data_IF_645489735280
#
_entry.id   IF_645489735280
#
_cell.length_a   1.000
_cell.length_b   1.000
_cell.length_c   1.000
_cell.angle_alpha   90.00
_cell.angle_beta   90.00
_cell.angle_gamma   90.00
#
_symmetry.space_group_name_H-M   'P 1'
#
loop_
_entity.id
_entity.type
_entity.pdbx_description
1 polymer ?
#
# COMPACT_ATOMS: atom_id res chain seq x y z
N UNK A 1 -0.04 -4.33 -13.46
CA UNK A 1 -0.69 -3.57 -12.80
C UNK A 1 -0.45 -3.98 -11.07
N UNK A 2 -0.51 -3.31 -10.18
CA UNK A 2 0.28 -3.07 -8.68
C UNK A 2 -1.20 -3.02 -8.03
N UNK A 3 -1.37 -3.67 -6.35
CA UNK A 3 -2.16 -3.41 -5.43
C UNK A 3 -1.56 -3.12 -4.12
N UNK A 4 -2.01 -2.24 -4.12
CA UNK A 4 -1.57 -1.23 -2.73
C UNK A 4 -2.75 -1.77 -1.47
N UNK A 5 -2.29 -2.11 -0.35
CA UNK A 5 -2.23 -2.45 1.02
C UNK A 5 -1.90 -1.45 2.28
N UNK A 6 -3.01 -1.37 3.38
CA UNK A 6 -2.51 -0.93 4.68
C UNK A 6 -2.89 -2.38 5.82
N UNK A 7 -2.23 -2.29 6.42
CA UNK A 7 -2.19 -3.08 7.67
C UNK A 7 -1.87 -2.67 9.14
N UNK A 8 -3.10 -2.28 9.59
CA UNK A 8 -2.85 -1.69 11.33
C UNK A 8 -2.26 -3.05 12.09
N UNK A 9 -1.40 -2.91 12.88
CA UNK A 9 -0.84 -4.09 13.71
C UNK A 9 -0.82 -5.46 13.16
N UNK A 10 -1.58 -6.16 13.77
CA UNK A 10 -1.79 -7.84 13.20
C UNK A 10 -2.75 -7.46 12.59
N UNK A 11 -3.92 -6.36 12.70
CA UNK A 11 -5.28 -6.92 11.12
C UNK A 11 -4.85 -7.44 10.01
N UNK A 12 -5.68 -8.02 9.57
CA UNK A 12 -5.74 -8.16 7.83
C UNK A 12 -6.10 -6.70 6.94
N UNK A 13 -4.56 -7.15 6.43
CA UNK A 13 -4.63 -6.01 5.39
C UNK A 13 -5.56 -5.36 4.72
N UNK A 14 -5.88 -4.29 4.66
CA UNK A 14 -7.05 -3.52 3.51
C UNK A 14 -6.37 -3.03 2.50
N UNK A 15 -7.01 -3.32 1.12
CA UNK A 15 -7.06 -2.98 0.50
C UNK A 15 -7.57 -1.48 -0.03
N UNK A 16 -6.29 -0.70 -0.48
CA UNK A 16 -6.12 1.24 -0.43
C UNK A 16 -6.41 1.06 -2.34
N UNK A 17 -6.02 0.95 -3.48
CA UNK A 17 -5.87 1.06 -4.68
C UNK A 17 -5.32 0.13 -5.31
N UNK A 18 -5.35 0.50 -6.74
CA UNK A 18 -5.52 -0.54 -7.49
C UNK A 18 -4.83 0.36 -8.53
N UNK A 19 -3.47 0.20 -9.30
CA UNK A 19 -2.75 1.18 -10.18
C UNK A 19 -2.46 0.28 -11.58
N UNK A 20 -2.65 0.55 -12.50
CA UNK A 20 -2.34 -0.27 -13.88
C UNK A 20 -1.16 0.96 -14.15
N UNK A 21 -0.25 -0.32 -14.98
CA UNK A 21 0.86 0.30 -15.39
C UNK A 21 0.97 1.47 -16.60
N UNK A 22 -0.50 1.14 -17.39
CA UNK A 22 -0.85 2.46 -18.13
C UNK A 22 -1.49 3.60 -18.07
N UNK A 23 -1.86 3.51 -16.10
CA UNK A 23 -2.07 4.89 -15.82
C UNK A 23 -1.79 5.80 -16.12
N UNK A 24 -2.25 7.39 -16.97
CA UNK A 24 -1.98 8.32 -17.35
C UNK A 24 -1.64 9.29 -16.38
N UNK A 25 -2.62 8.96 -15.45
CA UNK A 25 -3.50 10.15 -14.32
C UNK A 25 -2.99 9.16 -12.58
N UNK A 26 -3.13 10.27 -11.69
CA UNK A 26 -3.17 9.95 -10.58
C UNK A 26 -4.44 8.60 -10.38
N UNK A 27 -4.02 7.85 -9.20
CA UNK A 27 -5.53 6.61 -9.21
C UNK A 27 -5.37 7.12 -7.91
N UNK A 28 -6.65 7.70 -7.34
CA UNK A 28 -7.15 7.84 -6.18
C UNK A 28 -7.80 6.71 -5.48
N UNK A 29 -7.51 6.74 -3.89
CA UNK A 29 -8.24 5.21 -3.37
C UNK A 29 -9.71 5.82 -2.99
N UNK A 30 -10.53 4.68 -3.30
CA UNK A 30 -12.03 5.08 -3.08
C UNK A 30 -12.39 4.79 -1.22
N UNK A 31 -11.29 4.21 -0.54
CA UNK A 31 -11.23 3.91 0.57
C UNK A 31 -10.74 4.86 1.32
N UNK A 32 -10.02 6.02 1.33
CA UNK A 32 -9.46 6.92 1.84
C UNK A 32 -9.09 8.05 1.10
N UNK A 33 -9.68 8.66 0.12
CA UNK A 33 -9.33 10.03 -0.71
C UNK A 33 -8.07 10.77 -0.48
N UNK A 34 -7.23 10.55 0.47
CA UNK A 34 -6.03 11.26 0.74
C UNK A 34 -4.89 10.54 0.26
N UNK A 35 -5.11 9.22 -0.37
CA UNK A 35 -4.10 8.19 -0.69
C UNK A 35 -4.37 8.44 -1.99
N UNK A 36 -3.14 8.80 -3.17
CA UNK A 36 -3.05 8.77 -3.98
C UNK A 36 -1.85 8.00 -4.92
N UNK A 37 -2.01 7.66 -6.44
CA UNK A 37 -0.89 6.32 -6.96
C UNK A 37 -0.64 6.91 -8.02
N UNK A 38 0.88 7.59 -8.17
CA UNK A 38 1.71 8.01 -9.55
C UNK A 38 2.28 6.86 -9.73
N UNK A 39 2.18 6.93 -10.88
CA UNK A 39 3.26 6.37 -12.23
C UNK A 39 4.64 7.35 -12.37
N UNK A 40 5.63 7.75 -11.51
CA UNK A 40 6.42 8.63 -11.57
C UNK A 40 7.75 8.61 -12.68
N UNK A 41 8.01 6.84 -13.14
CA UNK A 41 8.70 6.02 -14.10
C UNK A 41 8.73 5.31 -14.22
N UNK A 42 9.13 4.44 -15.90
CA UNK A 42 8.98 2.85 -15.75
C UNK A 42 9.19 1.55 -14.76
N UNK A 43 9.62 2.30 -13.45
CA UNK A 43 9.40 0.67 -13.15
C UNK A 43 9.10 1.71 -11.28
N UNK A 44 8.61 2.49 -11.26
CA UNK A 44 8.54 3.68 -9.92
C UNK A 44 7.26 3.91 -9.97
N UNK A 45 6.68 3.60 -8.63
CA UNK A 45 4.72 3.62 -8.37
C UNK A 45 4.85 4.69 -6.60
N UNK A 46 4.53 5.61 -6.53
CA UNK A 46 4.67 6.55 -5.43
C UNK A 46 3.14 6.61 -4.77
N UNK A 47 2.91 5.68 -3.66
CA UNK A 47 2.10 6.04 -3.19
C UNK A 47 2.17 7.28 -1.84
N UNK A 48 1.07 8.30 -2.39
CA UNK A 48 1.26 9.77 -1.58
C UNK A 48 0.07 9.41 -0.53
N UNK A 49 0.28 9.95 0.79
CA UNK A 49 -0.90 9.90 1.93
C UNK A 49 -0.65 11.78 1.78
N UNK A 50 -1.82 12.81 1.45
CA UNK A 50 -2.09 13.50 2.16
C UNK A 50 -2.21 14.15 3.30
N UNK A 51 -1.68 15.06 4.23
CA UNK A 51 -1.76 15.82 5.09
C UNK A 51 -2.01 14.62 6.46
N UNK A 52 -0.89 13.28 5.97
CA UNK A 52 -0.32 12.62 6.77
C UNK A 52 -0.28 12.55 8.34
N UNK A 53 -0.56 11.88 9.43
CA UNK A 53 -1.08 11.84 10.65
C UNK A 53 -0.01 10.57 11.30
N UNK A 54 0.37 10.90 12.48
CA UNK A 54 0.31 9.90 13.58
C UNK A 54 -0.71 8.66 13.15
N UNK A 55 -1.73 8.66 13.37
CA UNK A 55 -2.63 7.58 13.06
C UNK A 55 -2.46 7.04 11.89
N UNK A 56 -1.83 7.11 10.73
CA UNK A 56 -1.55 6.51 9.46
C UNK A 56 -0.39 5.45 9.62
N UNK A 57 0.33 5.80 10.92
CA UNK A 57 1.49 4.56 11.23
C UNK A 57 0.95 3.55 11.08
N UNK A 58 0.92 2.18 9.83
CA UNK A 58 0.98 1.27 9.63
C UNK A 58 2.09 0.35 8.73
N UNK A 59 1.75 -1.11 8.44
CA UNK A 59 2.33 -1.66 7.07
C UNK A 59 1.97 -1.15 5.75
N UNK A 60 2.43 -0.46 4.69
CA UNK A 60 2.28 -0.60 3.71
C UNK A 60 2.49 -1.24 2.56
N UNK A 61 2.03 -2.40 1.95
CA UNK A 61 2.35 -3.23 1.42
C UNK A 61 2.07 -2.77 -0.20
N UNK A 62 2.81 -3.27 -1.35
CA UNK A 62 2.98 -3.10 -2.62
C UNK A 62 3.25 -4.49 -3.26
N UNK A 63 1.87 -4.70 -4.17
CA UNK A 63 1.71 -6.02 -4.64
C UNK A 63 1.25 -6.14 -5.99
N UNK A 64 2.68 -6.99 -6.58
CA UNK A 64 2.06 -7.09 -8.31
C UNK A 64 0.86 -8.20 -8.30
N UNK A 65 0.74 -9.34 -8.06
CA UNK A 65 -0.03 -9.96 -7.43
C UNK A 65 -0.81 -9.96 -6.02
N UNK A 66 -1.99 -10.76 -6.09
CA UNK A 66 -2.21 -10.28 -4.66
C UNK A 66 -1.80 -11.66 -3.76
N UNK A 67 -0.77 -11.78 -3.01
CA UNK A 67 -0.37 -12.58 -2.33
C UNK A 67 -0.25 -12.74 -0.91
N UNK A 68 -0.86 -11.45 -0.64
CA UNK A 68 -1.24 -10.74 0.87
C UNK A 68 -3.08 -11.88 1.36
N UNK A 69 -3.15 -13.24 1.41
CA UNK A 69 -3.62 -14.12 1.43
C UNK A 69 -2.85 -14.43 3.17
N UNK A 70 -4.06 -13.92 4.00
CA UNK A 70 -3.61 -14.13 5.41
C UNK A 70 -2.51 -15.50 5.76
N UNK A 71 -1.06 -14.30 5.80
CA UNK A 71 -0.15 -15.75 6.32
C UNK A 71 -0.16 -15.52 7.25
N UNK A 72 -0.29 -16.29 8.55
CA UNK A 72 -0.39 -16.25 10.18
C UNK A 72 0.94 -16.12 10.88
N UNK A 73 1.92 -16.44 9.62
CA UNK A 73 3.55 -16.67 10.41
C UNK A 73 3.91 -14.85 9.87
N UNK A 74 3.67 -14.44 10.84
CA UNK A 74 4.59 -13.12 10.85
C UNK A 74 6.11 -13.17 10.48
N UNK A 75 7.07 -12.49 9.55
CA UNK A 75 7.65 -12.22 9.30
C UNK A 75 8.92 -11.84 10.30
N UNK A 76 8.44 -11.76 11.54
CA UNK A 76 9.26 -11.79 12.36
C UNK A 76 11.03 -12.26 12.78
N UNK A 77 11.91 -12.04 11.68
CA UNK A 77 13.45 -11.96 11.71
C UNK A 77 14.30 -10.74 12.05
N UNK A 78 14.17 -10.35 13.49
CA UNK A 78 14.90 -9.53 14.03
C UNK A 78 14.51 -7.91 13.30
N UNK A 79 14.75 -6.74 14.34
CA UNK A 79 15.49 -6.59 15.68
C UNK A 79 15.35 -5.86 16.68
N UNK A 80 15.04 -6.53 17.83
CA UNK A 80 15.01 -6.44 19.08
C UNK A 80 16.13 -5.28 19.09
N UNK A 81 16.47 -4.15 19.45
CA UNK A 81 17.74 -3.28 19.64
C UNK A 81 17.50 -2.43 20.98
#
# INVERSE_FOLDING_TARGET
>A
YLHWYRQYGRSTPEFLVLTYDTAKEAQQSKVDPRFTVNITKKEQVDLEISSAAVSDSALYYCALQPTVTGNTSALYKNLLQ
#
